data_IF_194308178128
#
_entry.id   IF_194308178128
#
_cell.length_a   1.000
_cell.length_b   1.000
_cell.length_c   1.000
_cell.angle_alpha   90.00
_cell.angle_beta   90.00
_cell.angle_gamma   90.00
#
_symmetry.space_group_name_H-M   'P 1'
#
loop_
_entity.id
_entity.type
_entity.pdbx_description
1 polymer ?
#
# COMPACT_ATOMS: atom_id res chain seq x y z
N UNK A 1 19.63 -8.63 5.46
CA UNK A 1 19.05 -7.84 4.42
C UNK A 1 17.43 -6.94 5.06
N UNK A 2 17.69 -5.83 4.42
CA UNK A 2 16.33 -5.01 5.10
C UNK A 2 15.10 -5.11 4.41
N UNK A 3 13.79 -5.25 5.30
CA UNK A 3 12.51 -5.44 5.15
C UNK A 3 12.27 -3.80 4.68
N UNK A 4 11.11 -4.02 4.12
CA UNK A 4 10.58 -2.89 3.14
C UNK A 4 9.10 -2.87 3.67
N UNK A 5 8.18 -1.18 4.61
CA UNK A 5 6.94 -1.32 4.82
C UNK A 5 6.33 -0.79 3.70
N UNK A 6 5.54 -1.40 2.82
CA UNK A 6 4.64 -0.90 1.74
C UNK A 6 3.93 -0.07 2.06
N UNK A 7 3.08 0.20 3.47
CA UNK A 7 2.23 1.26 3.83
C UNK A 7 2.46 1.71 5.01
N UNK A 8 2.78 2.82 5.24
CA UNK A 8 2.18 3.52 7.02
C UNK A 8 1.88 5.24 6.55
N UNK A 9 1.38 5.63 8.03
CA UNK A 9 1.26 6.97 7.94
C UNK A 9 2.26 7.89 8.93
N UNK A 10 3.02 7.85 8.17
CA UNK A 10 4.01 8.42 9.35
C UNK A 10 3.79 9.82 10.20
N UNK A 11 3.27 10.71 9.20
CA UNK A 11 2.25 11.96 9.90
C UNK A 11 1.62 12.21 10.77
N UNK A 12 0.87 10.80 11.09
CA UNK A 12 -0.16 10.56 12.17
C UNK A 12 -0.09 9.72 13.16
N UNK A 13 1.73 9.83 13.39
CA UNK A 13 2.14 8.89 14.36
C UNK A 13 2.07 9.32 15.73
N UNK A 14 2.04 8.76 16.77
CA UNK A 14 1.87 9.84 17.76
C UNK A 14 3.38 10.37 18.40
N UNK A 15 4.07 9.49 17.99
CA UNK A 15 5.69 10.73 18.00
C UNK A 15 6.49 10.86 16.66
N UNK A 16 7.64 11.56 17.09
CA UNK A 16 7.70 12.12 15.76
C UNK A 16 8.02 11.09 14.62
N UNK A 17 7.99 11.37 13.40
CA UNK A 17 8.37 10.60 12.48
C UNK A 17 9.57 10.01 12.67
N UNK A 18 11.02 10.92 12.99
CA UNK A 18 12.65 10.59 12.52
C UNK A 18 12.77 9.92 13.58
N UNK A 19 11.53 9.66 14.63
CA UNK A 19 12.48 8.83 15.74
C UNK A 19 11.31 7.42 15.73
N UNK A 20 10.62 7.45 15.39
CA UNK A 20 9.79 6.19 14.60
C UNK A 20 10.46 5.54 13.72
N UNK A 21 11.38 5.93 12.90
CA UNK A 21 11.94 5.54 11.47
C UNK A 21 13.44 5.08 12.10
N UNK A 22 14.13 6.01 13.06
CA UNK A 22 15.20 5.32 13.87
C UNK A 22 15.20 4.03 14.15
N UNK A 23 14.00 3.81 14.69
CA UNK A 23 13.60 2.45 15.91
C UNK A 23 13.08 1.16 14.68
N UNK A 24 12.58 1.91 13.91
CA UNK A 24 12.67 1.01 12.40
C UNK A 24 13.83 0.25 11.96
N UNK A 25 14.52 1.46 11.83
CA UNK A 25 15.87 1.01 10.88
C UNK A 25 16.45 0.12 11.76
N UNK A 26 16.47 0.70 13.30
CA UNK A 26 17.08 -0.75 14.15
C UNK A 26 16.73 -2.12 14.31
N UNK A 27 15.22 -1.96 14.02
CA UNK A 27 14.66 -3.39 14.06
C UNK A 27 14.73 -4.31 12.10
N UNK A 28 15.72 -3.66 11.35
CA UNK A 28 15.92 -4.19 10.26
C UNK A 28 14.90 -3.64 9.77
N UNK A 29 14.20 -2.48 8.92
CA UNK A 29 13.14 -2.10 8.42
C UNK A 29 14.24 -0.41 7.78
N UNK A 30 14.67 -0.77 6.32
CA UNK A 30 15.41 0.23 5.67
C UNK A 30 14.76 1.02 4.65
N UNK A 31 12.94 0.33 3.98
CA UNK A 31 12.47 1.08 3.25
C UNK A 31 11.01 1.54 3.84
N UNK A 32 10.33 2.75 3.33
CA UNK A 32 8.92 3.36 3.46
C UNK A 32 8.39 3.63 2.65
N UNK A 33 7.38 3.66 2.77
CA UNK A 33 5.96 4.30 1.68
C UNK A 33 5.09 5.00 2.54
N UNK A 34 5.62 5.92 2.65
CA UNK A 34 4.53 6.98 3.39
C UNK A 34 2.99 7.61 2.74
N UNK A 35 2.25 6.64 3.36
CA UNK A 35 0.80 6.97 2.64
C UNK A 35 0.03 8.50 3.03
N UNK A 36 -0.45 9.12 1.77
CA UNK A 36 -1.35 10.29 2.08
C UNK A 36 -2.57 9.45 2.11
N UNK A 37 -3.54 10.37 3.12
CA UNK A 37 -4.91 9.81 3.79
C UNK A 37 -5.63 11.35 3.08
N UNK A 38 -5.07 12.74 3.35
CA UNK A 38 -5.89 13.75 3.04
C UNK A 38 -5.42 14.25 2.25
N UNK A 39 -5.22 15.02 1.20
CA UNK A 39 -5.53 16.16 0.49
C UNK A 39 -4.36 17.19 1.30
N UNK A 40 -4.19 17.43 2.22
CA UNK A 40 -3.38 18.54 3.06
C UNK A 40 -2.01 17.67 3.78
N UNK A 41 -2.20 16.23 3.44
CA UNK A 41 -0.70 15.72 4.03
C UNK A 41 0.47 15.89 2.93
N UNK A 42 -0.09 16.03 2.10
CA UNK A 42 1.02 15.90 1.00
C UNK A 42 2.70 16.87 1.34
N UNK A 43 2.30 17.86 1.77
CA UNK A 43 3.84 18.97 1.99
C UNK A 43 4.23 18.40 3.37
N UNK A 44 3.93 17.93 4.23
CA UNK A 44 4.43 16.90 5.25
C UNK A 44 5.10 15.64 4.75
N UNK A 45 4.46 15.26 3.91
CA UNK A 45 5.10 14.00 2.93
C UNK A 45 6.69 14.24 2.05
N UNK A 46 6.03 14.98 1.55
CA UNK A 46 7.21 15.92 0.82
C UNK A 46 8.70 15.86 1.22
N UNK A 47 7.91 16.78 2.28
CA UNK A 47 9.39 16.87 3.31
C UNK A 47 9.49 15.78 4.59
N UNK A 48 9.30 14.74 4.63
CA UNK A 48 9.69 13.31 4.86
C UNK A 48 10.22 12.82 3.59
N UNK A 49 10.19 12.92 2.43
CA UNK A 49 11.44 12.34 1.00
C UNK A 49 12.17 13.23 1.21
N UNK A 50 12.13 14.43 1.30
CA UNK A 50 13.35 15.00 1.17
C UNK A 50 14.54 14.48 2.67
N UNK A 51 14.24 14.52 3.69
CA UNK A 51 14.41 14.54 4.81
C UNK A 51 15.34 13.11 5.08
N UNK A 52 14.81 11.99 4.67
CA UNK A 52 14.90 10.38 4.23
C UNK A 52 15.03 9.66 3.27
N UNK A 53 15.47 9.38 2.85
CA UNK A 53 15.96 9.12 1.33
C UNK A 53 15.69 7.64 1.21
N UNK A 54 15.19 7.20 2.27
CA UNK A 54 14.80 5.47 2.59
C UNK A 54 13.11 6.18 2.70
N UNK A 55 12.62 7.09 2.45
CA UNK A 55 11.29 7.17 2.45
C UNK A 55 10.90 7.75 1.14
N UNK A 56 9.91 6.47 0.45
CA UNK A 56 9.04 7.47 -0.28
C UNK A 56 7.94 7.72 -0.05
N UNK A 57 6.93 8.99 -0.88
CA UNK A 57 5.68 9.06 -0.74
C UNK A 57 4.55 9.12 -1.81
N UNK A 58 3.26 8.98 -0.90
CA UNK A 58 2.13 9.06 -2.09
C UNK A 58 1.07 10.52 -1.95
N UNK A 59 0.35 10.48 -3.13
CA UNK A 59 -0.40 11.53 -3.65
C UNK A 59 -1.53 10.67 -3.56
N UNK A 60 -3.01 11.12 -2.92
CA UNK A 60 -4.03 10.81 -3.02
C UNK A 60 -4.76 11.34 -1.65
N UNK A 61 -6.47 10.75 -1.61
CA UNK A 61 -7.60 11.24 -0.90
C UNK A 61 -8.50 9.83 -0.32
N UNK A 62 -8.10 9.24 0.85
CA UNK A 62 -8.60 8.58 1.02
C UNK A 62 -10.12 8.40 0.79
N UNK A 63 -11.06 7.34 0.71
CA UNK A 63 -12.32 7.43 0.31
C UNK A 63 -13.63 7.77 1.24
N UNK A 64 -12.55 7.86 3.11
CA UNK A 64 -13.70 8.11 3.84
C UNK A 64 -13.57 10.03 4.14
N UNK A 65 -12.28 10.42 3.38
CA UNK A 65 -12.08 12.15 3.50
C UNK A 65 -13.44 12.73 3.44
N UNK A 66 -14.21 13.41 3.81
CA UNK A 66 -15.28 14.83 3.27
C UNK A 66 -14.46 15.55 2.41
N UNK A 67 -13.64 15.89 2.41
CA UNK A 67 -13.00 17.37 2.20
C UNK A 67 -12.03 16.92 1.04
N UNK A 68 -12.62 16.76 -0.03
CA UNK A 68 -11.29 16.78 -1.21
C UNK A 68 -10.52 17.77 -1.89
N UNK A 69 -11.08 19.02 -1.65
CA UNK A 69 -10.98 20.62 -2.27
C UNK A 69 -11.17 20.12 -3.80
N UNK A 70 -10.38 21.00 -4.30
CA UNK A 70 -10.88 20.98 -6.22
C UNK A 70 -9.41 19.83 -6.75
N UNK A 71 -9.95 18.42 -6.26
CA UNK A 71 -9.72 16.94 -6.73
C UNK A 71 -9.71 17.05 -8.28
N UNK A 72 -8.73 16.74 -9.11
CA UNK A 72 -8.61 16.46 -10.49
C UNK A 72 -7.68 15.47 -10.74
N UNK A 73 -7.75 14.22 -12.09
CA UNK A 73 -6.51 13.48 -12.27
C UNK A 73 -5.90 14.02 -12.77
N UNK A 74 -5.72 15.72 -13.32
CA UNK A 74 -4.57 16.24 -13.77
C UNK A 74 -3.60 17.20 -12.71
N UNK A 75 -4.54 17.27 -11.65
CA UNK A 75 -3.84 17.80 -10.95
C UNK A 75 -2.89 16.63 -9.75
N UNK A 76 -4.04 15.57 -9.22
CA UNK A 76 -3.00 14.42 -8.65
C UNK A 76 -1.96 13.85 -9.82
N UNK A 77 -1.86 13.79 -11.00
CA UNK A 77 -0.82 13.61 -11.96
C UNK A 77 0.40 14.39 -11.89
N UNK A 78 0.04 15.50 -11.61
CA UNK A 78 1.25 16.87 -11.61
C UNK A 78 1.93 16.41 -10.40
N UNK A 79 1.17 16.53 -9.25
CA UNK A 79 1.53 16.45 -7.91
C UNK A 79 2.45 15.00 -7.62
N UNK A 80 2.28 14.13 -8.52
CA UNK A 80 3.31 12.79 -8.33
C UNK A 80 4.20 12.51 -9.35
N UNK A 81 4.58 13.64 -9.77
CA UNK A 81 5.62 13.76 -10.74
C UNK A 81 6.68 14.73 -9.39
N UNK A 82 6.37 15.03 -8.55
CA UNK A 82 7.42 15.47 -7.74
C UNK A 82 8.60 14.72 -7.15
N UNK A 83 9.82 14.76 -6.98
CA UNK A 83 10.77 13.84 -6.40
C UNK A 83 10.30 13.12 -5.05
N UNK A 84 10.47 12.05 -4.79
CA UNK A 84 10.07 11.03 -3.47
C UNK A 84 8.56 10.63 -3.72
N UNK A 85 7.97 11.12 -4.44
CA UNK A 85 6.75 10.47 -4.99
C UNK A 85 6.64 9.48 -5.92
N UNK A 86 6.15 8.19 -5.03
CA UNK A 86 6.06 6.80 -5.83
C UNK A 86 4.83 6.40 -6.08
N UNK A 87 3.85 6.59 -5.61
CA UNK A 87 2.51 6.12 -5.89
C UNK A 87 1.49 7.33 -5.84
N UNK A 88 -0.05 6.63 -6.13
CA UNK A 88 -1.03 7.64 -6.25
C UNK A 88 -2.13 6.33 -5.61
N UNK A 89 -2.47 7.08 -4.28
CA UNK A 89 -3.05 6.68 -3.30
C UNK A 89 -2.55 7.45 -1.90
N UNK A 90 -3.30 7.14 -1.16
CA UNK A 90 -4.31 6.00 -0.74
C UNK A 90 -5.57 6.24 -1.65
N UNK A 91 -6.62 5.71 -2.20
CA UNK A 91 -7.26 5.47 -2.79
C UNK A 91 -8.01 4.12 -2.89
N UNK A 92 -9.81 4.19 -3.16
CA UNK A 92 -10.30 3.22 -3.06
C UNK A 92 -11.73 3.27 -2.67
N UNK A 93 -12.62 2.44 -2.05
CA UNK A 93 -13.68 2.27 -1.74
C UNK A 93 -14.03 1.61 -0.07
N UNK A 94 -14.80 2.08 0.52
CA UNK A 94 -14.75 1.90 2.11
C UNK A 94 -16.63 1.80 2.01
N UNK A 95 -17.54 1.03 2.50
CA UNK A 95 -18.84 1.04 1.92
C UNK A 95 -18.80 0.82 3.85
N UNK A 96 -17.97 0.38 4.70
CA UNK A 96 -17.95 -0.23 5.96
C UNK A 96 -17.97 1.32 6.73
N UNK A 97 -17.14 2.52 6.71
CA UNK A 97 -16.64 3.69 7.21
C UNK A 97 -17.46 4.92 7.07
N UNK A 98 -18.19 4.75 5.21
CA UNK A 98 -18.48 6.21 4.66
C UNK A 98 -19.22 6.07 4.88
N UNK A 99 -19.69 7.47 4.67
CA UNK A 99 -21.09 8.27 4.80
C UNK A 99 -22.45 7.94 4.37
N UNK A 100 -22.13 6.57 3.46
CA UNK A 100 -23.65 5.96 2.34
C UNK A 100 -23.23 6.72 1.29
N UNK A 101 -22.63 7.72 0.51
CA UNK A 101 -21.85 7.99 -0.35
C UNK A 101 -21.22 7.67 -1.34
N UNK A 102 -21.20 6.26 -1.82
CA UNK A 102 -20.70 5.79 -2.64
C UNK A 102 -20.69 6.05 -3.99
N UNK A 103 -21.60 6.99 -4.56
CA UNK A 103 -21.08 7.51 -5.71
C UNK A 103 -19.83 8.73 -5.44
N UNK A 104 -20.10 9.40 -4.57
CA UNK A 104 -18.80 10.44 -4.31
C UNK A 104 -16.91 9.42 -4.56
N UNK A 105 -17.11 8.16 -3.76
CA UNK A 105 -16.33 7.84 -3.53
C UNK A 105 -16.03 6.87 -4.91
N UNK A 106 -16.83 6.52 -5.47
CA UNK A 106 -16.39 5.73 -7.04
C UNK A 106 -15.89 6.52 -7.53
N UNK A 107 -16.56 7.91 -8.13
CA UNK A 107 -15.85 9.04 -8.48
C UNK A 107 -14.49 9.50 -8.57
N UNK A 108 -14.02 9.91 -7.03
CA UNK A 108 -12.92 10.29 -6.52
C UNK A 108 -11.97 8.86 -6.95
N UNK A 109 -12.47 7.33 -6.95
CA UNK A 109 -11.57 6.61 -7.23
C UNK A 109 -11.35 6.47 -8.53
N UNK A 110 -11.85 6.90 -9.83
CA UNK A 110 -11.97 6.66 -10.98
C UNK A 110 -10.78 7.80 -11.37
N UNK A 111 -11.37 8.94 -10.50
CA UNK A 111 -10.02 10.06 -10.97
C UNK A 111 -8.81 9.94 -10.72
N UNK A 112 -8.45 8.93 -9.23
CA UNK A 112 -7.45 8.87 -8.93
C UNK A 112 -6.58 7.50 -10.15
N UNK A 113 -7.44 6.55 -10.32
CA UNK A 113 -7.16 5.77 -11.55
C UNK A 113 -6.31 6.64 -12.49
N UNK A 114 -7.53 7.58 -13.29
CA UNK A 114 -6.69 8.41 -14.49
C UNK A 114 -5.20 8.62 -14.39
N UNK A 115 -5.66 9.55 -12.85
CA UNK A 115 -4.18 10.11 -12.61
C UNK A 115 -2.92 9.29 -12.63
N UNK A 116 -3.38 8.18 -12.23
CA UNK A 116 -2.34 7.52 -12.43
C UNK A 116 -1.33 6.32 -13.53
N UNK A 117 -2.49 6.82 -14.01
CA UNK A 117 -2.38 6.37 -15.72
C UNK A 117 -1.38 7.37 -16.15
N UNK A 118 -1.91 8.56 -15.80
CA UNK A 118 -1.48 10.29 -16.73
C UNK A 118 0.31 10.05 -16.32
N UNK A 119 0.22 9.87 -14.79
CA UNK A 119 1.58 10.08 -14.17
C UNK A 119 2.35 8.93 -14.19
N UNK A 120 2.01 7.46 -14.88
CA UNK A 120 2.37 6.62 -14.70
C UNK A 120 3.13 5.96 -13.31
N UNK A 121 2.14 6.06 -12.52
CA UNK A 121 2.45 6.00 -10.85
C UNK A 121 1.84 4.35 -10.73
N UNK A 122 2.36 3.46 -9.97
CA UNK A 122 1.49 2.38 -9.35
C UNK A 122 0.08 3.33 -8.15
N UNK A 123 -0.72 2.05 -8.22
CA UNK A 123 -1.96 2.46 -7.56
C UNK A 123 -1.79 2.15 -5.83
N UNK A 124 -2.17 2.73 -5.23
CA UNK A 124 -2.49 2.07 -3.59
C UNK A 124 -3.80 1.96 -2.92
N UNK A 125 -4.18 0.66 -3.45
CA UNK A 125 -5.95 0.30 -3.38
C UNK A 125 -6.75 0.13 -1.70
N UNK A 126 -7.30 0.63 -0.86
CA UNK A 126 -8.06 0.57 -0.07
C UNK A 126 -9.42 -0.06 -0.64
N UNK A 127 -9.87 -1.27 0.10
CA UNK A 127 -11.02 -2.08 -0.01
C UNK A 127 -11.45 -2.87 0.88
N UNK A 128 -12.72 -1.66 1.80
CA UNK A 128 -13.40 -2.19 2.58
C UNK A 128 -14.83 -2.44 2.22
N UNK A 129 -15.65 -3.92 2.45
CA UNK A 129 -16.58 -3.95 1.87
C UNK A 129 -16.97 -3.53 0.93
N UNK A 130 -16.48 -3.49 -0.12
CA UNK A 130 -16.80 -2.49 -1.48
C UNK A 130 -15.88 -4.02 -2.37
N UNK A 131 -15.33 -4.78 -2.73
CA UNK A 131 -14.93 -5.73 -3.86
C UNK A 131 -15.28 -5.92 -4.93
N UNK A 132 -16.75 -5.75 -5.49
CA UNK A 132 -16.89 -6.14 -6.66
C UNK A 132 -16.93 -4.58 -7.45
N UNK A 133 -17.59 -3.65 -6.56
CA UNK A 133 -17.23 -2.30 -7.06
C UNK A 133 -15.68 -2.14 -7.54
N UNK A 134 -15.09 -2.35 -6.47
CA UNK A 134 -13.37 -1.89 -6.47
C UNK A 134 -12.91 -2.48 -7.50
N UNK A 135 -13.25 -3.82 -8.00
CA UNK A 135 -12.54 -4.74 -8.74
C UNK A 135 -13.32 -4.42 -10.54
N UNK A 136 -14.37 -4.02 -10.40
CA UNK A 136 -15.53 -3.74 -11.65
C UNK A 136 -14.37 -2.10 -12.45
N UNK A 137 -14.10 -1.30 -10.90
CA UNK A 137 -13.73 -0.26 -11.73
C UNK A 137 -12.39 0.00 -11.82
N UNK A 138 -11.45 -0.74 -11.25
CA UNK A 138 -10.19 -0.77 -11.70
C UNK A 138 -10.12 -1.54 -13.05
N UNK A 139 -11.13 -2.64 -13.71
CA UNK A 139 -11.17 -3.09 -14.91
C UNK A 139 -11.43 -1.93 -15.59
N UNK A 140 -12.47 -1.27 -15.54
CA UNK A 140 -13.71 -0.55 -16.51
C UNK A 140 -12.53 1.03 -16.58
N UNK A 141 -11.65 1.18 -15.54
CA UNK A 141 -10.72 2.65 -16.07
C UNK A 141 -9.44 1.93 -16.87
N UNK A 142 -8.97 0.57 -16.86
CA UNK A 142 -7.78 0.26 -17.33
C UNK A 142 -6.38 0.64 -15.91
N UNK A 143 -6.75 -0.20 -15.00
CA UNK A 143 -5.96 0.49 -13.81
C UNK A 143 -4.43 -0.60 -14.11
N UNK A 144 -4.97 -1.41 -14.99
CA UNK A 144 -3.76 -3.08 -14.92
C UNK A 144 -2.70 -2.31 -15.84
N UNK A 145 -2.92 -1.01 -16.40
CA UNK A 145 -1.88 -0.87 -17.41
C UNK A 145 -0.74 0.27 -16.48
N UNK A 146 -0.69 0.40 -15.02
CA UNK A 146 0.18 0.96 -13.87
C UNK A 146 0.21 -0.32 -13.11
N UNK A 147 -0.93 -1.06 -12.26
CA UNK A 147 -0.97 -1.97 -11.67
C UNK A 147 -0.87 -1.14 -10.35
N UNK A 148 -0.22 -1.71 -8.84
CA UNK A 148 -0.23 -1.06 -7.65
C UNK A 148 -0.28 -2.26 -6.85
N UNK A 149 -1.04 -1.83 -5.48
CA UNK A 149 -0.93 -2.91 -4.73
C UNK A 149 -2.61 -2.89 -3.90
N UNK A 150 -3.37 -4.05 -3.62
CA UNK A 150 -3.84 -3.99 -3.10
C UNK A 150 -3.46 -3.78 -1.02
N UNK A 151 -3.95 -2.68 -0.86
CA UNK A 151 -3.21 -2.63 0.51
C UNK A 151 -4.30 -3.61 1.48
N UNK A 152 -3.29 -3.69 2.84
CA UNK A 152 -4.14 -4.28 4.21
C UNK A 152 -5.41 -5.09 3.73
N UNK A 153 -4.28 -6.36 2.72
CA UNK A 153 -6.05 -6.78 2.42
C UNK A 153 -6.59 -7.91 2.98
N UNK A 154 -7.77 -7.49 2.88
CA UNK A 154 -8.50 -8.47 4.07
C UNK A 154 -9.79 -9.47 3.07
N UNK A 155 -9.33 -9.75 1.75
CA UNK A 155 -10.48 -10.26 0.53
C UNK A 155 -9.98 -11.50 0.89
N UNK A 156 -11.12 -13.00 0.53
CA UNK A 156 -10.60 -13.86 -0.09
C UNK A 156 -9.86 -14.06 -1.21
N UNK A 157 -9.15 -15.77 -1.57
CA UNK A 157 -8.47 -16.54 -2.78
C UNK A 157 -9.22 -15.66 -4.05
N UNK A 158 -10.55 -15.21 -4.14
CA UNK A 158 -11.08 -15.10 -5.61
C UNK A 158 -10.98 -13.15 -5.70
N UNK A 159 -10.80 -12.45 -5.01
CA UNK A 159 -10.58 -11.08 -4.80
C UNK A 159 -8.84 -11.12 -4.92
N UNK A 160 -8.12 -11.89 -4.21
CA UNK A 160 -6.83 -11.39 -4.46
C UNK A 160 -6.86 -11.98 -6.02
N UNK A 161 -7.15 -13.44 -6.12
CA UNK A 161 -6.88 -13.69 -7.95
C UNK A 161 -6.98 -12.42 -9.26
N UNK A 162 -8.14 -12.23 -8.77
CA UNK A 162 -8.50 -10.75 -9.81
C UNK A 162 -7.93 -9.96 -9.58
N UNK A 163 -7.72 -9.60 -8.72
CA UNK A 163 -7.02 -8.32 -8.46
C UNK A 163 -5.11 -8.46 -8.75
N UNK A 164 -4.94 -9.52 -9.07
CA UNK A 164 -3.18 -9.84 -9.60
C UNK A 164 -3.91 -10.23 -11.48
N UNK A 165 -4.68 -11.00 -11.63
CA UNK A 165 -5.28 -10.36 -12.88
C UNK A 165 -5.07 -8.95 -13.56
N UNK A 166 -5.28 -8.05 -12.61
CA UNK A 166 -5.30 -6.49 -12.50
C UNK A 166 -3.67 -5.30 -12.82
N UNK A 167 -2.99 -6.78 -12.53
CA UNK A 167 -1.75 -6.16 -12.37
C UNK A 167 -1.48 -5.46 -10.94
N UNK A 168 -2.12 -5.81 -10.06
CA UNK A 168 -2.19 -5.67 -8.44
C UNK A 168 -0.82 -6.52 -7.63
N UNK A 169 0.00 -6.18 -7.03
CA UNK A 169 0.08 -6.85 -5.73
C UNK A 169 -0.68 -7.14 -4.42
N UNK A 170 -0.22 -7.77 -3.46
CA UNK A 170 -1.03 -8.24 -2.14
C UNK A 170 0.01 -7.86 -0.85
N UNK A 171 -0.76 -6.89 -0.31
CA UNK A 171 0.07 -6.67 0.80
C UNK A 171 -0.87 -6.94 2.21
N UNK A 172 0.09 -7.31 3.13
CA UNK A 172 -0.45 -8.08 4.28
C UNK A 172 0.23 -7.16 5.85
N UNK A 173 -0.66 -6.93 6.49
CA UNK A 173 -0.43 -6.30 7.69
C UNK A 173 -0.47 -7.55 8.56
N UNK A 174 -0.28 -6.25 9.66
CA UNK A 174 -0.55 -7.17 11.36
C UNK A 174 -1.45 -7.87 11.77
N UNK A 175 -2.67 -7.36 10.87
CA UNK A 175 -3.86 -8.37 10.77
C UNK A 175 -3.15 -10.23 10.99
N UNK A 176 -2.45 -10.27 10.19
CA UNK A 176 -2.05 -11.79 9.88
C UNK A 176 -1.82 -12.40 11.35
N UNK A 177 -1.59 -11.89 12.07
CA UNK A 177 -1.29 -11.90 13.55
C UNK A 177 -1.68 -12.44 14.38
N UNK A 178 -3.17 -11.98 14.12
CA UNK A 178 -4.72 -11.77 14.72
C UNK A 178 -4.83 -13.70 15.26
N UNK A 179 -5.68 -13.66 16.15
CA UNK A 179 -6.30 -15.40 16.18
C UNK A 179 -7.03 -15.86 15.26
N UNK A 180 -8.12 -14.52 15.04
CA UNK A 180 -9.29 -14.92 14.10
C UNK A 180 -8.68 -14.43 12.61
N UNK A 181 -7.76 -14.59 12.37
CA UNK A 181 -6.91 -14.34 10.78
C UNK A 181 -6.82 -15.98 9.99
N UNK A 182 -7.66 -16.68 10.91
CA UNK A 182 -7.27 -18.26 9.64
C UNK A 182 -7.78 -17.78 8.32
N UNK A 183 -8.77 -17.54 7.87
CA UNK A 183 -9.14 -17.38 6.32
C UNK A 183 -7.88 -16.40 5.70
N UNK A 184 -7.80 -15.59 6.72
CA UNK A 184 -6.49 -14.97 5.23
C UNK A 184 -4.98 -15.14 5.52
N UNK A 185 -4.71 -16.44 6.24
CA UNK A 185 -3.62 -17.18 6.19
C UNK A 185 -3.65 -17.97 5.23
N UNK A 186 -4.61 -18.29 4.84
CA UNK A 186 -4.69 -19.36 3.88
C UNK A 186 -4.63 -19.03 2.50
N UNK A 187 -5.44 -17.41 1.97
CA UNK A 187 -4.98 -16.52 1.00
C UNK A 187 -3.29 -16.38 1.14
N UNK A 188 -2.79 -16.22 1.79
CA UNK A 188 -1.45 -15.47 2.12
C UNK A 188 -0.48 -16.98 1.82
N UNK A 189 -0.62 -17.82 2.37
CA UNK A 189 -0.26 -19.10 1.44
C UNK A 189 0.16 -19.28 0.24
N UNK A 190 -0.91 -19.03 -0.87
CA UNK A 190 -1.08 -18.59 -2.21
C UNK A 190 -0.53 -17.71 -3.34
N UNK A 191 -0.44 -16.61 -2.59
CA UNK A 191 0.16 -15.27 -3.25
C UNK A 191 1.58 -16.10 -4.18
N UNK A 192 1.43 -15.79 -5.04
CA UNK A 192 3.15 -15.77 -6.00
C UNK A 192 3.86 -14.84 -5.27
N UNK A 193 4.92 -15.56 -5.28
CA UNK A 193 6.24 -14.49 -4.36
C UNK A 193 5.88 -13.09 -4.89
N UNK A 194 6.39 -13.13 -6.55
CA UNK A 194 6.41 -11.68 -7.30
C UNK A 194 5.40 -11.11 -6.87
N UNK A 195 4.43 -11.48 -6.15
CA UNK A 195 3.00 -10.47 -6.27
C UNK A 195 2.55 -10.17 -4.63
N UNK A 196 3.76 -10.26 -3.18
CA UNK A 196 3.67 -10.66 -1.93
C UNK A 196 4.34 -9.09 -1.61
N UNK A 197 3.90 -8.37 -0.83
CA UNK A 197 4.35 -7.56 -0.20
C UNK A 197 3.31 -7.36 0.94
N UNK A 198 4.41 -6.64 2.50
CA UNK A 198 4.13 -6.50 3.94
C UNK A 198 4.08 -5.14 3.84
N UNK A 199 3.06 -4.63 5.29
CA UNK A 199 3.16 -3.29 5.61
C UNK A 199 3.03 -3.60 6.95
N UNK A 200 2.92 -2.47 7.59
CA UNK A 200 2.24 -2.34 9.37
C UNK A 200 1.34 -1.60 9.28
N UNK A 201 0.70 -0.65 8.24
CA UNK A 201 -0.87 0.13 7.83
C UNK A 201 -1.02 1.43 9.63
N UNK A 202 0.50 1.62 9.63
CA UNK A 202 1.01 2.12 11.36
C UNK A 202 0.29 3.79 10.89
N UNK A 203 -0.57 4.35 11.89
CA UNK A 203 -0.41 3.87 13.09
C UNK A 203 -1.50 2.84 13.70
N UNK A 204 -2.13 1.90 12.94
CA UNK A 204 -3.23 0.96 12.91
C UNK A 204 -2.42 -0.34 13.13
N UNK A 205 -3.50 -1.15 13.41
CA UNK A 205 -3.24 -2.45 13.25
C UNK A 205 -2.14 -3.13 14.20
N UNK A 206 -1.62 -2.95 14.96
CA UNK A 206 -0.70 -3.16 15.68
C UNK A 206 -0.34 -4.66 15.47
N UNK A 207 0.73 -5.67 15.43
CA UNK A 207 0.69 -7.61 15.34
C UNK A 207 1.23 -7.55 16.79
N UNK A 208 0.61 -8.40 17.00
CA UNK A 208 1.20 -9.17 17.86
C UNK A 208 2.23 -9.36 18.34
N UNK A 209 3.24 -9.07 19.15
CA UNK A 209 2.70 -9.06 20.89
C UNK A 209 2.14 -7.64 20.99
N UNK A 210 1.96 -6.44 20.30
CA UNK A 210 1.64 -5.20 20.24
C UNK A 210 0.29 -4.93 20.86
N UNK A 211 -0.50 -5.58 20.30
CA UNK A 211 -1.89 -5.52 20.05
C UNK A 211 -2.25 -4.80 21.36
N UNK A 212 -3.57 -3.62 20.58
CA UNK A 212 -4.34 -2.41 21.87
C UNK A 212 -3.09 -1.34 21.80
N UNK A 213 -1.99 -1.29 20.98
CA UNK A 213 -1.02 -0.39 21.01
C UNK A 213 -0.98 0.61 20.31
N UNK A 214 -0.30 1.56 19.85
CA UNK A 214 0.01 2.43 18.84
C UNK A 214 0.92 1.74 17.98
N UNK A 215 0.77 1.30 16.51
CA UNK A 215 1.45 0.35 15.65
C UNK A 215 2.49 1.39 15.22
N UNK A 216 3.86 0.76 14.90
CA UNK A 216 5.31 1.94 14.27
C UNK A 216 5.66 1.00 13.56
N UNK A 217 6.51 1.45 12.53
CA UNK A 217 7.19 0.76 10.92
C UNK A 217 8.09 0.20 12.11
N UNK A 218 8.16 -0.01 13.65
CA UNK A 218 9.24 -0.66 13.72
C UNK A 218 9.11 -2.61 13.99
N UNK A 219 7.20 -2.52 13.87
CA UNK A 219 6.44 -3.80 14.15
C UNK A 219 6.39 -4.62 12.99
N UNK A 220 7.06 -4.18 11.77
CA UNK A 220 6.92 -5.13 10.89
C UNK A 220 7.75 -5.98 10.56
N UNK A 221 8.67 -6.76 11.39
CA UNK A 221 9.36 -7.86 11.47
C UNK A 221 8.27 -8.90 11.99
N UNK A 222 6.96 -8.36 12.77
CA UNK A 222 6.34 -9.50 13.99
C UNK A 222 5.29 -9.86 12.41
N UNK A 223 4.91 -9.61 11.68
CA UNK A 223 4.31 -9.40 10.28
C UNK A 223 5.24 -10.08 9.63
N UNK A 224 6.32 -9.99 9.14
CA UNK A 224 7.14 -10.68 8.30
C UNK A 224 7.31 -12.22 8.54
N UNK A 225 7.93 -12.02 10.42
CA UNK A 225 8.08 -13.67 10.82
C UNK A 225 6.75 -14.59 10.54
N UNK A 226 5.58 -14.23 11.28
CA UNK A 226 4.54 -14.29 11.24
C UNK A 226 3.83 -15.12 9.32
N UNK A 227 4.75 -14.38 8.62
CA UNK A 227 4.14 -15.05 7.29
C UNK A 227 5.22 -15.74 6.63
N UNK A 228 6.48 -15.45 7.14
CA UNK A 228 7.54 -16.74 6.76
C UNK A 228 6.94 -17.74 7.25
N UNK A 229 7.20 -17.72 8.57
CA UNK A 229 6.15 -19.37 8.91
C UNK A 229 5.49 -19.86 8.07
N UNK A 230 4.17 -19.06 7.61
CA UNK A 230 3.00 -19.68 7.10
C UNK A 230 3.40 -19.97 6.08
N UNK A 231 4.52 -19.56 5.34
CA UNK A 231 4.89 -19.52 4.41
C UNK A 231 6.04 -21.35 3.94
N UNK A 232 6.69 -21.67 5.24
CA UNK A 232 7.71 -22.58 5.33
C UNK A 232 8.95 -22.12 5.04
N UNK A 233 8.92 -20.79 4.77
CA UNK A 233 10.57 -19.92 4.30
C UNK A 233 10.88 -19.61 5.75
N UNK A 234 12.23 -18.94 5.19
CA UNK A 234 13.18 -18.05 6.26
C UNK A 234 12.85 -17.07 6.31
N UNK A 235 12.84 -15.98 7.53
CA UNK A 235 12.85 -14.27 7.42
C UNK A 235 13.32 -13.63 6.47
N UNK A 236 14.75 -14.43 6.24
CA UNK A 236 15.43 -13.68 4.85
C UNK A 236 15.04 -13.99 3.82
N UNK A 237 14.39 -14.93 3.79
CA UNK A 237 14.22 -15.36 2.11
C UNK A 237 13.25 -14.53 1.87
N UNK A 238 11.74 -14.23 3.05
CA UNK A 238 10.95 -13.28 2.47
C UNK A 238 10.99 -11.75 2.48
N UNK A 239 12.22 -11.76 3.84
CA UNK A 239 11.94 -10.43 3.36
C UNK A 239 12.84 -9.76 1.89
N UNK A 240 13.62 -10.86 1.57
CA UNK A 240 14.20 -11.01 -0.15
C UNK A 240 13.08 -10.51 -0.90
N UNK A 241 12.23 -11.28 -1.03
CA UNK A 241 11.03 -10.96 -1.86
C UNK A 241 10.23 -9.70 -2.01
N UNK A 242 9.92 -9.76 -0.61
CA UNK A 242 8.77 -8.86 -0.42
C UNK A 242 9.54 -7.80 -1.08
N UNK A 243 11.26 -7.53 -0.52
CA UNK A 243 11.56 -5.85 -0.56
C UNK A 243 12.13 -5.78 -2.04
N UNK A 244 12.13 -6.98 -2.73
CA UNK A 244 12.22 -6.76 -4.20
C UNK A 244 11.16 -6.56 -4.89
N UNK A 245 10.04 -7.12 -4.49
CA UNK A 245 8.83 -6.39 -5.26
C UNK A 245 8.13 -5.13 -4.52
N UNK A 246 8.51 -4.58 -3.68
CA UNK A 246 8.81 -3.32 -3.19
C UNK A 246 9.46 -2.19 -3.94
N UNK A 247 10.78 -2.77 -4.23
CA UNK A 247 11.70 -2.02 -5.61
C UNK A 247 10.69 -2.02 -6.65
N UNK A 248 10.80 -3.15 -7.52
CA UNK A 248 9.93 -3.23 -8.42
C UNK A 248 8.97 -2.48 -9.08
N UNK A 249 7.87 -2.29 -7.53
CA UNK A 249 6.78 -1.20 -7.68
C UNK A 249 6.89 0.10 -7.35
N UNK A 250 7.51 0.28 -6.55
CA UNK A 250 7.30 1.63 -5.95
C UNK A 250 9.02 2.65 -6.55
N UNK A 251 9.93 2.36 -7.33
CA UNK A 251 11.64 2.55 -7.33
C UNK A 251 11.06 3.37 -8.48
N UNK A 252 11.32 4.78 -8.77
CA UNK A 252 11.70 5.52 -9.84
C UNK A 252 12.27 5.07 -10.98
N UNK A 253 11.59 5.13 -11.70
CA UNK A 253 11.79 4.30 -13.29
C UNK A 253 11.55 3.01 -13.42
N UNK A 254 10.59 1.69 -12.02
CA UNK A 254 10.21 0.31 -12.22
C UNK A 254 8.81 0.19 -12.75
N UNK A 255 8.18 1.53 -13.70
CA UNK A 255 7.16 0.95 -14.65
C UNK A 255 7.98 0.27 -15.69
N UNK A 256 7.34 -0.94 -15.62
CA UNK A 256 7.09 -1.70 -16.45
C UNK A 256 8.04 -2.15 -17.61
N UNK A 257 9.32 -2.91 -17.36
CA UNK A 257 10.21 -3.24 -18.49
C UNK A 257 9.64 -4.62 -18.96
N UNK A 258 8.09 -4.42 -20.25
CA UNK A 258 7.95 -5.63 -20.62
C UNK A 258 9.23 -5.98 -21.11
N UNK A 259 9.90 -6.84 -21.26
CA UNK A 259 10.75 -7.57 -21.88
C UNK A 259 10.18 -8.25 -22.85
N UNK A 260 10.43 -7.86 -24.40
CA UNK A 260 10.04 -8.45 -25.47
C UNK A 260 10.19 -9.59 -25.55
N UNK A 261 9.30 -10.55 -25.53
CA UNK A 261 9.36 -12.12 -26.03
C UNK A 261 9.72 -12.35 -26.95
N UNK A 262 11.12 -12.86 -27.46
CA UNK A 262 11.34 -13.25 -29.29
C UNK A 262 10.14 -14.01 -29.43
N UNK A 263 9.65 -13.93 -30.80
CA UNK A 263 8.62 -14.01 -31.90
C UNK A 263 9.41 -15.56 -32.19
#
# INVERSE_FOLDING_TARGET
MTLADSHCHLPLLPQPASEALSRARKAGVGRFLCVSVAWDDYPAILRLCERHPDVAGSVGVHPNEEDAGKLSSELLAERATAPGIAAIGETGLDYYRGDGNRERQQERFRQHIRAARLARRPLIIHCREAWEDTLSILSQEGAEETGGVMHCFTGGWEEARRSMQLNFAISFSGILTFKNAGPLREVARRIPDERLLIETDAPYLAPVPHRGKANEPAFLPHTAECLAQLRGESPEELAHKTTTNYLALFSPGGGGTQEERPQ
#
